data_IF_759001358865
#
_entry.id   IF_759001358865
#
_cell.length_a   1.000
_cell.length_b   1.000
_cell.length_c   1.000
_cell.angle_alpha   90.00
_cell.angle_beta   90.00
_cell.angle_gamma   90.00
#
_symmetry.space_group_name_H-M   'P 1'
#
loop_
_entity.id
_entity.type
_entity.pdbx_description
1 polymer ?
#
# COMPACT_ATOMS: atom_id res chain seq x y z
N UNK A 1 -12.47 -11.43 -22.13
CA UNK A 1 -12.88 -9.84 -20.90
C UNK A 1 -13.92 -9.12 -21.59
N UNK A 2 -15.18 -8.48 -20.83
CA UNK A 2 -15.97 -7.82 -21.57
C UNK A 2 -15.64 -6.53 -21.27
N UNK A 3 -16.15 -5.05 -21.96
CA UNK A 3 -15.39 -4.03 -21.64
C UNK A 3 -15.64 -3.33 -20.55
N UNK A 4 -16.77 -4.29 -19.82
CA UNK A 4 -16.91 -3.24 -18.21
C UNK A 4 -15.96 -4.28 -17.52
N UNK A 5 -15.72 -5.58 -17.25
CA UNK A 5 -14.66 -6.09 -16.80
C UNK A 5 -13.14 -4.96 -16.56
N UNK A 6 -12.81 -5.43 -18.44
CA UNK A 6 -11.65 -4.46 -18.42
C UNK A 6 -11.46 -3.02 -17.65
N UNK A 7 -12.50 -2.38 -18.21
CA UNK A 7 -12.40 -1.52 -17.06
C UNK A 7 -12.97 -1.06 -15.46
N UNK A 8 -13.21 -2.24 -14.79
CA UNK A 8 -13.19 -2.42 -13.13
C UNK A 8 -11.47 -3.16 -13.05
N UNK A 9 -11.05 -3.79 -14.08
CA UNK A 9 -9.33 -3.89 -13.68
C UNK A 9 -8.46 -3.05 -13.70
N UNK A 10 -8.86 -2.04 -15.11
CA UNK A 10 -8.10 -1.26 -15.04
C UNK A 10 -7.82 0.03 -14.16
N UNK A 11 -9.33 -0.04 -13.51
CA UNK A 11 -9.45 0.84 -11.80
C UNK A 11 -8.44 0.71 -10.92
N UNK A 12 -8.94 -1.04 -10.81
CA UNK A 12 -8.21 -1.92 -9.74
C UNK A 12 -7.01 -1.34 -10.03
N UNK A 13 -6.34 -1.85 -10.91
CA UNK A 13 -4.63 -1.53 -11.17
C UNK A 13 -3.75 -0.36 -10.68
N UNK A 14 -5.05 0.77 -10.87
CA UNK A 14 -4.61 1.81 -11.05
C UNK A 14 -4.85 2.25 -9.32
N UNK A 15 -5.64 2.04 -8.45
CA UNK A 15 -5.99 1.49 -7.55
C UNK A 15 -4.86 1.09 -6.43
N UNK A 16 -3.93 -0.28 -6.59
CA UNK A 16 -3.14 -1.38 -6.52
C UNK A 16 -1.62 -0.11 -6.74
N UNK A 17 -1.36 0.17 -7.69
CA UNK A 17 -0.29 1.05 -8.16
C UNK A 17 -0.11 2.55 -7.15
N UNK A 18 -1.11 3.26 -6.69
CA UNK A 18 -1.43 4.04 -5.74
C UNK A 18 -0.78 3.53 -4.52
N UNK A 19 -1.34 2.53 -4.08
CA UNK A 19 -1.57 2.11 -2.58
C UNK A 19 0.20 1.14 -2.71
N UNK A 20 1.11 0.98 -3.51
CA UNK A 20 1.91 0.30 -3.73
C UNK A 20 3.06 1.51 -3.68
N UNK A 21 2.89 2.74 -4.27
CA UNK A 21 3.65 4.17 -4.25
C UNK A 21 3.72 4.28 -2.76
N UNK A 22 2.24 4.64 -1.85
CA UNK A 22 2.07 5.00 -0.84
C UNK A 22 3.11 3.74 -0.15
N UNK A 23 2.74 2.31 -0.16
CA UNK A 23 3.58 1.54 0.95
C UNK A 23 5.19 2.12 0.57
N UNK A 24 5.15 1.91 -0.45
CA UNK A 24 7.09 1.86 -0.47
C UNK A 24 7.48 3.03 -0.05
N UNK A 25 6.58 4.62 -0.12
CA UNK A 25 7.20 5.33 0.76
C UNK A 25 7.15 5.55 2.64
N UNK A 26 6.09 4.77 2.92
CA UNK A 26 6.12 4.12 4.08
C UNK A 26 7.09 3.14 4.61
N UNK A 27 7.62 1.89 3.50
CA UNK A 27 8.73 1.65 3.97
C UNK A 27 10.04 2.63 3.51
N UNK A 28 10.57 3.14 2.82
CA UNK A 28 11.51 4.33 3.01
C UNK A 28 11.53 4.55 3.60
N UNK A 29 10.91 5.20 4.71
CA UNK A 29 11.01 6.09 5.50
C UNK A 29 10.93 7.21 5.14
N UNK A 30 10.81 7.73 3.71
CA UNK A 30 11.49 8.91 3.15
C UNK A 30 9.55 9.73 2.74
N UNK A 31 9.67 10.51 3.93
CA UNK A 31 7.86 11.23 3.90
C UNK A 31 7.89 11.09 4.99
N UNK A 32 7.70 10.35 6.12
CA UNK A 32 8.05 9.85 7.43
C UNK A 32 8.45 10.43 9.01
N UNK A 33 7.85 11.57 9.05
CA UNK A 33 8.75 12.32 10.57
C UNK A 33 7.55 11.83 11.79
N UNK A 34 8.12 11.56 12.80
CA UNK A 34 7.51 11.21 14.10
C UNK A 34 8.23 12.02 15.14
N UNK A 35 6.75 13.29 15.33
CA UNK A 35 7.18 14.66 16.28
C UNK A 35 6.50 14.09 17.71
N UNK A 36 7.42 13.77 18.97
CA UNK A 36 6.46 13.52 19.82
C UNK A 36 7.13 14.90 20.61
N UNK A 37 6.58 15.36 21.63
CA UNK A 37 6.52 16.91 22.31
C UNK A 37 7.80 16.47 23.21
N UNK A 38 8.80 17.30 23.19
CA UNK A 38 10.02 16.53 23.66
C UNK A 38 11.33 15.80 22.47
N UNK A 39 12.58 16.15 22.92
CA UNK A 39 13.58 16.08 21.94
C UNK A 39 14.35 14.95 21.56
N UNK A 40 13.27 13.98 21.77
CA UNK A 40 13.57 12.05 21.69
C UNK A 40 12.92 11.91 20.38
N UNK A 41 13.73 11.06 19.39
CA UNK A 41 13.08 11.01 18.03
C UNK A 41 14.57 9.30 17.92
N UNK A 42 13.69 8.58 18.66
CA UNK A 42 14.56 6.96 18.25
C UNK A 42 14.01 6.52 17.25
N UNK A 43 14.60 5.65 16.43
CA UNK A 43 14.47 5.03 15.39
C UNK A 43 13.71 4.20 15.76
N UNK A 44 13.62 3.41 17.10
CA UNK A 44 12.47 2.65 17.34
C UNK A 44 11.06 2.96 17.55
N UNK A 45 10.76 4.01 17.83
CA UNK A 45 9.63 4.87 17.59
C UNK A 45 9.32 5.30 16.56
N UNK A 46 9.80 5.47 15.49
CA UNK A 46 9.70 5.77 14.43
C UNK A 46 9.71 4.60 13.56
N UNK A 47 9.97 3.03 13.64
CA UNK A 47 9.07 2.09 13.19
C UNK A 47 8.30 1.43 14.26
N UNK A 48 8.18 1.73 15.15
CA UNK A 48 6.51 1.03 15.95
C UNK A 48 5.73 2.21 15.56
N UNK A 49 5.93 3.05 14.90
CA UNK A 49 4.80 3.99 14.34
C UNK A 49 4.09 3.79 12.48
N UNK A 50 5.54 3.39 11.96
CA UNK A 50 5.47 2.82 10.93
C UNK A 50 4.57 1.33 10.15
N UNK A 51 5.23 0.84 11.28
CA UNK A 51 4.66 -0.71 11.19
C UNK A 51 3.04 -0.98 11.38
N UNK A 52 1.69 -0.37 12.01
CA UNK A 52 0.70 0.21 11.43
C UNK A 52 0.53 0.40 10.24
N UNK A 53 1.03 1.68 9.80
CA UNK A 53 0.57 1.52 8.18
C UNK A 53 1.45 0.52 7.11
N UNK A 54 2.47 0.14 7.41
CA UNK A 54 2.85 -0.61 6.16
C UNK A 54 1.75 -1.92 6.21
N UNK A 55 1.84 -2.19 7.24
CA UNK A 55 0.49 -3.47 7.11
C UNK A 55 -0.43 -2.94 7.16
N UNK A 56 -1.40 -1.76 7.16
CA UNK A 56 -2.33 -1.56 6.21
C UNK A 56 -2.51 -1.44 4.84
N UNK A 57 -1.14 -0.88 4.08
CA UNK A 57 -1.03 -1.15 3.05
C UNK A 57 -0.40 -1.78 1.92
N UNK A 58 -0.39 -2.98 3.02
CA UNK A 58 0.56 -4.18 2.55
C UNK A 58 -1.01 -5.32 2.00
N UNK A 59 -1.90 -5.00 3.42
CA UNK A 59 -3.38 -5.66 2.80
C UNK A 59 -4.17 -5.26 2.26
N UNK A 60 -4.45 -3.99 1.99
CA UNK A 60 -5.21 -3.20 0.64
C UNK A 60 -4.64 -4.12 -0.52
N UNK A 61 -3.41 -3.72 -1.26
CA UNK A 61 -2.31 -4.26 -2.16
C UNK A 61 -2.84 -5.48 -2.30
N UNK A 62 -2.44 -6.48 -1.14
CA UNK A 62 -2.90 -8.09 -0.99
C UNK A 62 -4.79 -8.26 -1.62
N UNK A 63 -5.86 -7.36 -1.25
CA UNK A 63 -6.75 -7.38 -1.32
C UNK A 63 -6.94 -7.24 -2.55
N UNK A 64 -6.96 -6.00 -3.40
CA UNK A 64 -7.17 -6.00 -5.13
C UNK A 64 -6.25 -7.22 -5.65
N UNK A 65 -5.19 -7.43 -5.21
CA UNK A 65 -4.09 -8.55 -6.04
C UNK A 65 -5.01 -9.50 -6.04
N UNK A 66 -5.65 -10.45 -4.80
CA UNK A 66 -6.54 -11.39 -4.71
C UNK A 66 -7.68 -11.11 -5.87
N UNK A 67 -8.42 -9.75 -5.30
CA UNK A 67 -10.02 -9.75 -6.63
C UNK A 67 -9.36 -9.57 -7.96
N UNK A 68 -8.13 -9.13 -8.14
CA UNK A 68 -7.65 -9.20 -9.52
C UNK A 68 -7.49 -10.81 -10.26
N UNK A 69 -7.26 -11.40 -9.33
CA UNK A 69 -6.72 -13.13 -9.71
C UNK A 69 -8.30 -13.84 -9.55
N UNK A 70 -9.02 -13.58 -8.67
CA UNK A 70 -10.71 -13.80 -9.45
C UNK A 70 -11.17 -13.15 -10.36
N UNK A 71 -11.01 -11.77 -11.20
CA UNK A 71 -11.05 -11.58 -12.49
C UNK A 71 -10.58 -12.39 -13.45
N UNK A 72 -9.50 -13.55 -12.89
CA UNK A 72 -8.96 -14.39 -14.32
C UNK A 72 -7.66 -13.32 -14.20
N UNK A 73 -6.95 -12.48 -13.88
CA UNK A 73 -5.71 -12.12 -13.88
C UNK A 73 -4.93 -12.38 -13.54
N UNK A 74 -3.63 -13.19 -14.22
CA UNK A 74 -2.79 -14.34 -13.82
C UNK A 74 -1.36 -13.77 -13.57
N UNK A 75 -1.43 -12.40 -13.73
CA UNK A 75 0.01 -11.55 -13.15
C UNK A 75 1.25 -12.14 -14.45
N UNK A 76 0.95 -12.09 -15.71
CA UNK A 76 1.10 -11.84 -16.74
C UNK A 76 1.65 -10.75 -17.22
#
# INVERSE_FOLDING_TARGET
MDRNQISVAQQMFWERDKLQALLDTVVSGKGFAVSISGTWQDAEVVAAVQRPLRDYYQQKVNSINAQLKQLGWSGK
#
